data_IF_824773678727
#
_entry.id   IF_824773678727
#
_cell.length_a   1.000
_cell.length_b   1.000
_cell.length_c   1.000
_cell.angle_alpha   90.00
_cell.angle_beta   90.00
_cell.angle_gamma   90.00
#
_symmetry.space_group_name_H-M   'P 1'
#
loop_
_entity.id
_entity.type
_entity.pdbx_description
1 polymer ?
#
# COMPACT_ATOMS: atom_id res chain seq x y z
N UNK A 1 19.59 -26.24 22.70
CA UNK A 1 19.74 -25.17 21.95
C UNK A 1 19.24 -25.63 20.91
N UNK A 2 17.38 -25.04 20.98
CA UNK A 2 16.98 -25.74 19.88
C UNK A 2 16.81 -24.90 18.46
N UNK A 3 17.35 -25.82 17.13
CA UNK A 3 17.21 -24.90 16.55
C UNK A 3 15.98 -24.99 15.45
N UNK A 4 15.10 -24.13 15.17
CA UNK A 4 13.80 -24.13 14.74
C UNK A 4 14.50 -23.57 13.01
N UNK A 5 13.84 -24.98 12.54
CA UNK A 5 14.19 -24.92 10.85
C UNK A 5 12.99 -23.72 10.21
N UNK A 6 13.13 -22.97 9.06
CA UNK A 6 12.80 -22.12 8.53
C UNK A 6 11.26 -22.67 8.11
N UNK A 7 11.16 -24.05 7.56
CA UNK A 7 10.04 -25.01 7.47
C UNK A 7 9.07 -25.91 8.43
N UNK A 8 9.27 -25.49 10.03
CA UNK A 8 8.21 -25.18 10.59
C UNK A 8 7.76 -24.18 11.16
N UNK A 9 7.71 -22.87 11.11
CA UNK A 9 6.89 -21.95 10.45
C UNK A 9 5.83 -22.32 10.14
N UNK A 10 4.69 -22.72 11.03
CA UNK A 10 3.11 -22.51 10.50
C UNK A 10 2.76 -20.61 9.96
N UNK A 11 1.91 -20.94 8.54
CA UNK A 11 1.58 -19.80 7.67
C UNK A 11 0.58 -19.80 7.98
N UNK A 12 0.66 -18.61 8.74
CA UNK A 12 -0.77 -18.14 8.44
C UNK A 12 -1.15 -17.94 7.21
N UNK A 13 -2.10 -18.49 6.81
CA UNK A 13 -2.52 -18.45 5.00
C UNK A 13 -3.31 -17.01 4.90
N UNK A 14 -4.43 -17.02 5.33
CA UNK A 14 -4.97 -15.78 5.56
C UNK A 14 -4.42 -14.53 5.90
N UNK A 15 -3.39 -14.35 7.00
CA UNK A 15 -2.84 -13.21 7.10
C UNK A 15 -1.63 -13.16 5.89
N UNK A 16 -0.84 -14.15 5.16
CA UNK A 16 -0.41 -14.24 4.19
C UNK A 16 -0.68 -13.62 2.97
N UNK A 17 -1.93 -14.34 2.89
CA UNK A 17 -2.79 -13.62 1.55
C UNK A 17 -3.15 -12.36 1.73
N UNK A 18 -3.85 -11.63 3.09
CA UNK A 18 -4.56 -10.01 3.25
C UNK A 18 -3.19 -9.25 2.93
N UNK A 19 -1.44 -9.58 3.62
CA UNK A 19 -0.39 -9.13 3.43
C UNK A 19 -0.01 -8.67 1.79
N UNK A 20 -0.21 -10.05 1.16
CA UNK A 20 0.37 -10.12 0.02
C UNK A 20 -0.78 -9.21 -0.85
N UNK A 21 -1.92 -8.96 -0.67
CA UNK A 21 -3.32 -8.38 -1.70
C UNK A 21 -2.66 -6.95 -1.20
N UNK A 22 -2.47 -6.10 -0.27
CA UNK A 22 -2.31 -4.93 0.02
C UNK A 22 -0.60 -4.45 -0.60
N UNK A 23 -0.34 -5.17 -0.33
CA UNK A 23 1.37 -5.12 -1.06
C UNK A 23 1.29 -5.38 -2.88
N UNK A 24 0.27 -5.97 -3.47
CA UNK A 24 0.39 -6.16 -4.91
C UNK A 24 -0.23 -5.05 -5.32
N UNK A 25 -1.69 -4.34 -4.07
CA UNK A 25 -2.57 -3.27 -4.71
C UNK A 25 -1.57 -1.89 -4.93
N UNK A 26 -0.87 -1.96 -3.60
CA UNK A 26 0.42 -1.10 -3.86
C UNK A 26 0.92 -0.33 -4.72
N UNK A 27 1.44 -2.01 -5.40
CA UNK A 27 2.21 -1.90 -6.17
C UNK A 27 1.38 -1.82 -7.98
N UNK A 28 0.63 -2.22 -8.01
CA UNK A 28 -0.22 -1.12 -8.79
C UNK A 28 -0.62 0.18 -9.05
N UNK A 29 -0.63 0.69 -7.61
CA UNK A 29 -0.89 2.09 -7.44
C UNK A 29 0.51 3.08 -7.49
N UNK A 30 1.70 2.74 -7.22
CA UNK A 30 3.45 3.16 -7.56
C UNK A 30 3.78 3.15 -8.98
N UNK A 31 2.72 2.12 -9.59
CA UNK A 31 3.38 2.09 -11.27
C UNK A 31 1.94 3.57 -12.24
N UNK A 32 1.15 3.89 -11.48
CA UNK A 32 0.03 4.83 -12.22
C UNK A 32 -1.06 4.36 -11.93
N UNK A 33 -1.57 3.14 -11.33
CA UNK A 33 -2.75 2.67 -10.88
C UNK A 33 -3.34 1.93 -12.20
N UNK A 34 -4.26 2.05 -12.04
CA UNK A 34 -4.93 1.11 -13.43
C UNK A 34 -5.26 1.16 -14.68
N UNK A 35 -5.79 2.94 -14.98
CA UNK A 35 -5.23 3.71 -16.02
C UNK A 35 -4.61 3.49 -16.85
N UNK A 36 -2.81 3.64 -15.72
CA UNK A 36 -1.84 3.29 -16.49
C UNK A 36 -1.59 2.24 -17.05
N UNK A 37 -1.94 1.24 -16.20
CA UNK A 37 -1.61 -0.15 -16.28
C UNK A 37 -2.24 -0.10 -17.91
N UNK A 38 -3.27 0.04 -18.39
CA UNK A 38 -4.32 -0.46 -18.79
C UNK A 38 -3.56 0.60 -20.36
N UNK A 39 -3.15 1.62 -20.73
CA UNK A 39 -2.22 2.28 -21.20
C UNK A 39 -0.60 1.59 -21.90
N UNK A 40 -0.20 0.20 -21.08
CA UNK A 40 0.71 -0.09 -21.30
C UNK A 40 0.47 -1.72 -22.01
N UNK A 41 0.47 -1.52 -23.16
CA UNK A 41 -0.31 -2.67 -23.86
C UNK A 41 0.85 -3.42 -23.69
N UNK A 42 1.78 -3.55 -23.81
CA UNK A 42 2.86 -5.01 -23.69
C UNK A 42 2.84 -5.48 -21.91
N UNK A 43 2.53 -5.07 -21.06
CA UNK A 43 2.78 -5.41 -19.58
C UNK A 43 1.79 -6.37 -19.35
N UNK A 44 2.29 -8.12 -19.58
CA UNK A 44 1.99 -9.42 -19.36
C UNK A 44 2.25 -10.02 -18.11
N UNK A 45 2.90 -8.51 -16.77
CA UNK A 45 3.80 -9.23 -15.62
C UNK A 45 3.15 -8.87 -14.65
N UNK A 46 1.50 -8.72 -14.84
CA UNK A 46 0.87 -8.86 -13.45
C UNK A 46 0.64 -10.06 -13.18
N UNK A 47 0.81 -11.45 -13.57
CA UNK A 47 1.11 -12.86 -12.54
C UNK A 47 3.05 -12.26 -12.26
N UNK A 48 3.44 -11.88 -12.45
CA UNK A 48 5.18 -11.96 -12.33
C UNK A 48 4.77 -10.68 -11.05
N UNK A 49 4.11 -9.88 -10.84
CA UNK A 49 4.11 -9.34 -9.90
C UNK A 49 3.14 -9.72 -8.65
N UNK A 50 2.48 -10.49 -9.05
CA UNK A 50 1.74 -11.48 -7.37
C UNK A 50 2.46 -12.24 -7.08
N UNK A 51 3.35 -12.78 -8.15
CA UNK A 51 4.81 -13.82 -7.43
C UNK A 51 5.24 -13.41 -6.90
N UNK A 52 5.90 -12.12 -7.18
CA UNK A 52 7.23 -11.24 -6.30
C UNK A 52 7.00 -10.45 -4.74
N UNK A 53 5.29 -9.99 -5.08
CA UNK A 53 4.53 -9.66 -3.63
C UNK A 53 4.71 -10.59 -3.19
N UNK A 54 4.20 -12.22 -3.18
CA UNK A 54 4.45 -13.36 -2.37
C UNK A 54 5.69 -13.34 -1.99
N UNK A 55 6.86 -13.63 -2.67
CA UNK A 55 8.45 -13.70 -2.38
C UNK A 55 8.51 -13.08 -1.57
N UNK A 56 8.46 -11.50 -1.74
CA UNK A 56 9.07 -10.96 -0.24
C UNK A 56 7.96 -10.88 0.42
N UNK A 57 6.87 -11.25 0.64
CA UNK A 57 5.97 -11.26 2.11
C UNK A 57 6.51 -12.56 2.40
N UNK A 58 6.84 -13.66 2.29
CA UNK A 58 6.94 -14.71 2.34
C UNK A 58 8.86 -14.88 2.98
N UNK A 59 9.40 -14.35 2.70
CA UNK A 59 11.34 -13.73 3.00
C UNK A 59 10.73 -12.92 3.93
N UNK A 60 10.37 -11.68 3.96
CA UNK A 60 10.18 -10.66 5.11
C UNK A 60 9.58 -11.06 6.40
N UNK A 61 8.39 -11.58 6.34
CA UNK A 61 7.44 -11.81 7.58
C UNK A 61 7.74 -13.34 8.02
N UNK A 62 7.62 -14.49 6.91
CA UNK A 62 7.99 -15.42 7.48
C UNK A 62 9.24 -16.35 7.04
N UNK A 63 10.45 -15.65 7.16
CA UNK A 63 11.64 -16.20 7.07
C UNK A 63 11.92 -17.13 6.19
N UNK A 64 11.19 -18.01 5.10
CA UNK A 64 11.08 -18.96 4.06
C UNK A 64 12.64 -19.04 3.36
N UNK A 65 12.84 -20.26 3.13
CA UNK A 65 14.23 -20.24 1.90
C UNK A 65 13.91 -19.71 0.79
N UNK A 66 15.25 -19.58 -0.11
CA UNK A 66 14.92 -19.61 -1.99
C UNK A 66 13.96 -20.37 -2.06
N UNK A 67 14.31 -22.23 -1.86
CA UNK A 67 13.85 -22.99 -2.42
C UNK A 67 12.32 -23.41 -1.82
N UNK A 68 12.14 -23.07 -0.87
CA UNK A 68 10.52 -22.93 0.18
C UNK A 68 9.94 -21.52 -0.65
N UNK A 69 10.18 -20.79 -1.19
CA UNK A 69 9.67 -19.62 -1.64
C UNK A 69 9.29 -19.95 -3.11
N UNK A 70 10.38 -21.10 -4.19
CA UNK A 70 10.03 -20.76 -5.41
C UNK A 70 9.20 -22.41 -5.76
N UNK A 71 9.07 -23.48 -4.32
CA UNK A 71 8.23 -24.02 -4.73
C UNK A 71 6.62 -23.67 -4.18
N UNK A 72 6.89 -23.03 -3.15
CA UNK A 72 5.09 -22.11 -3.17
C UNK A 72 4.66 -21.47 -4.38
N UNK A 73 5.24 -20.54 -4.91
CA UNK A 73 4.98 -19.36 -6.23
C UNK A 73 4.89 -20.08 -7.48
N UNK A 74 5.64 -21.48 -7.56
CA UNK A 74 5.68 -21.87 -8.69
C UNK A 74 6.67 -21.23 -9.76
N UNK A 75 7.90 -20.75 -9.14
CA UNK A 75 9.36 -20.17 -9.66
C UNK A 75 10.33 -21.13 -9.83
N UNK A 76 11.50 -20.81 -10.35
CA UNK A 76 12.67 -21.64 -10.23
C UNK A 76 13.16 -20.73 -9.05
N UNK A 77 14.19 -21.60 -8.20
CA UNK A 77 15.14 -20.80 -6.80
C UNK A 77 15.62 -19.27 -7.59
N UNK A 78 16.42 -19.36 -8.98
CA UNK A 78 17.21 -18.80 -9.60
C UNK A 78 16.28 -17.44 -9.82
N UNK A 79 14.88 -17.56 -10.44
CA UNK A 79 13.91 -16.23 -10.42
C UNK A 79 13.49 -15.89 -8.94
N UNK A 80 13.00 -16.33 -7.97
CA UNK A 80 12.94 -16.22 -6.46
C UNK A 80 14.61 -15.27 -6.32
N UNK A 81 15.87 -16.02 -6.32
CA UNK A 81 16.56 -14.76 -6.02
C UNK A 81 16.89 -13.54 -7.04
N UNK A 82 16.61 -13.41 -7.68
CA UNK A 82 16.22 -12.47 -8.70
C UNK A 82 15.32 -11.67 -8.17
N UNK A 83 14.44 -11.97 -7.53
CA UNK A 83 13.19 -11.02 -7.58
C UNK A 83 13.19 -10.53 -5.92
N UNK A 84 14.22 -10.81 -5.07
CA UNK A 84 14.82 -11.09 -3.73
C UNK A 84 15.81 -9.82 -3.79
N UNK A 85 16.73 -9.83 -4.90
CA UNK A 85 18.14 -9.26 -5.16
C UNK A 85 17.78 -8.17 -5.51
N UNK A 86 16.24 -7.70 -6.46
CA UNK A 86 15.74 -6.63 -7.33
C UNK A 86 16.36 -5.41 -6.52
N UNK A 87 16.66 -4.04 -7.42
CA UNK A 87 17.03 -2.52 -6.49
C UNK A 87 15.58 -2.25 -6.73
N UNK A 88 14.70 -1.62 -5.68
CA UNK A 88 13.45 -0.64 -6.13
C UNK A 88 13.33 0.21 -6.54
N UNK A 89 14.68 1.27 -6.38
CA UNK A 89 14.82 2.75 -7.53
C UNK A 89 15.23 2.18 -8.67
N UNK A 90 16.00 1.42 -8.63
CA UNK A 90 16.39 1.42 -9.93
C UNK A 90 15.15 1.00 -11.18
N UNK A 91 14.43 -0.14 -10.15
CA UNK A 91 12.67 -0.44 -10.83
C UNK A 91 11.86 0.75 -10.83
N UNK A 92 11.61 1.55 -9.73
CA UNK A 92 11.05 2.58 -10.27
C UNK A 92 11.89 3.68 -11.26
N UNK A 93 12.70 4.15 -11.36
CA UNK A 93 13.55 4.80 -12.46
C UNK A 93 13.60 4.28 -13.96
N UNK A 94 13.16 3.03 -14.06
CA UNK A 94 13.18 2.42 -15.50
C UNK A 94 11.27 2.45 -15.80
N UNK A 95 10.52 2.18 -14.57
CA UNK A 95 8.95 2.53 -15.34
C UNK A 95 8.75 4.13 -15.07
N UNK A 96 9.07 5.22 -14.12
CA UNK A 96 8.99 6.53 -15.04
C UNK A 96 9.54 6.74 -16.41
N UNK A 97 10.72 6.25 -16.48
CA UNK A 97 11.24 6.51 -18.30
C UNK A 97 10.76 5.63 -19.02
N UNK A 98 9.64 4.75 -19.08
CA UNK A 98 9.21 3.71 -19.33
C UNK A 98 8.95 3.93 -21.25
N UNK A 99 9.00 5.44 -21.34
CA UNK A 99 8.76 5.69 -22.97
C UNK A 99 9.85 6.05 -23.52
N UNK A 100 11.14 6.07 -22.45
CA UNK A 100 12.50 6.27 -23.28
C UNK A 100 12.98 5.26 -23.64
N UNK A 101 12.86 4.32 -22.93
CA UNK A 101 13.47 2.81 -23.06
C UNK A 101 13.39 2.47 -24.69
N UNK A 102 14.42 1.70 -25.45
CA UNK A 102 14.40 0.53 -26.20
C UNK A 102 13.06 -0.66 -26.42
N UNK A 103 12.70 -1.13 -27.32
CA UNK A 103 11.83 -2.06 -27.22
C UNK A 103 12.56 -3.40 -26.85
N UNK A 104 13.92 -3.14 -26.77
CA UNK A 104 14.44 -4.69 -26.40
C UNK A 104 14.86 -4.41 -24.91
N UNK A 105 15.04 -3.66 -24.01
CA UNK A 105 15.22 -2.80 -22.81
C UNK A 105 13.50 -3.20 -22.02
N UNK A 106 12.29 -3.00 -22.93
CA UNK A 106 11.15 -3.14 -22.45
C UNK A 106 10.72 -4.04 -22.31
N UNK A 107 11.40 -5.40 -22.83
CA UNK A 107 11.16 -6.70 -23.05
C UNK A 107 12.18 -7.38 -21.41
N UNK A 108 13.37 -6.81 -21.26
CA UNK A 108 14.01 -7.38 -20.32
C UNK A 108 13.28 -6.62 -18.69
N UNK A 109 12.01 -5.91 -18.42
CA UNK A 109 11.60 -5.36 -17.22
C UNK A 109 10.72 -6.10 -16.57
N UNK A 110 10.69 -7.94 -17.28
CA UNK A 110 9.55 -8.68 -16.49
C UNK A 110 10.18 -9.25 -15.22
N UNK A 111 11.11 -9.85 -15.01
CA UNK A 111 11.28 -9.72 -13.18
C UNK A 111 11.88 -9.49 -12.64
N UNK A 112 12.95 -8.53 -13.18
CA UNK A 112 13.81 -8.19 -11.73
C UNK A 112 12.91 -6.35 -11.33
N UNK A 113 12.18 -5.71 -12.44
CA UNK A 113 11.29 -5.14 -12.01
C UNK A 113 10.05 -5.04 -11.18
N UNK A 114 9.33 -6.55 -11.29
CA UNK A 114 8.18 -6.86 -10.70
C UNK A 114 9.16 -6.90 -9.22
N UNK A 115 9.66 -8.11 -8.69
CA UNK A 115 11.18 -7.80 -7.86
C UNK A 115 10.89 -6.45 -7.10
N UNK A 116 11.78 -5.94 -7.44
CA UNK A 116 12.13 -4.02 -7.17
C UNK A 116 10.68 -3.32 -6.83
N UNK A 117 9.80 -3.17 -7.08
CA UNK A 117 8.21 -2.61 -7.19
C UNK A 117 7.51 -3.53 -5.92
N UNK A 118 7.72 -4.61 -5.90
CA UNK A 118 7.09 -5.71 -5.09
C UNK A 118 7.55 -5.34 -3.37
N UNK A 119 9.40 -4.99 -3.65
CA UNK A 119 9.99 -4.60 -2.36
C UNK A 119 9.44 -3.22 -1.76
N UNK A 120 9.32 -2.24 -3.10
CA UNK A 120 8.88 -0.86 -2.47
C UNK A 120 7.59 -0.76 -2.28
N UNK A 121 6.62 -1.47 -2.58
CA UNK A 121 5.45 -2.01 -2.07
C UNK A 121 5.21 -2.24 -0.73
N UNK A 122 5.83 -3.13 -0.46
CA UNK A 122 5.84 -4.09 0.59
C UNK A 122 6.37 -3.38 1.91
N UNK A 123 7.49 -2.29 1.96
CA UNK A 123 8.24 -1.43 2.48
C UNK A 123 7.19 -0.16 3.27
N UNK A 124 6.48 0.39 1.94
CA UNK A 124 5.75 1.58 2.21
C UNK A 124 4.16 0.61 2.73
N UNK A 125 3.76 -0.32 2.35
CA UNK A 125 2.71 -1.32 3.38
C UNK A 125 2.63 -1.64 4.77
N UNK A 126 4.14 -1.29 4.83
CA UNK A 126 4.93 -1.93 6.47
C UNK A 126 4.96 -0.31 7.20
N UNK A 127 4.89 0.77 6.48
CA UNK A 127 4.91 2.15 7.41
C UNK A 127 3.52 2.59 7.19
N UNK A 128 2.28 1.89 6.79
CA UNK A 128 0.78 1.91 7.00
C UNK A 128 0.16 2.53 5.93
N UNK A 129 1.43 2.68 4.30
CA UNK A 129 0.79 3.60 3.39
C UNK A 129 0.16 2.72 2.55
N UNK A 130 -0.98 2.49 2.49
CA UNK A 130 -1.82 1.23 1.62
C UNK A 130 -2.13 1.75 0.68
N UNK A 131 -2.26 0.98 -0.45
CA UNK A 131 -3.43 1.34 -1.79
C UNK A 131 -4.36 2.19 -1.52
N UNK A 132 -4.49 3.35 -2.67
CA UNK A 132 -5.32 4.21 -3.16
C UNK A 132 -6.76 3.62 -3.18
N UNK A 133 -6.46 2.53 -4.09
CA UNK A 133 -7.49 1.74 -4.47
C UNK A 133 -8.18 1.21 -3.36
N UNK A 134 -7.44 0.48 -3.05
CA UNK A 134 -8.21 -0.41 -1.41
C UNK A 134 -8.74 0.44 -0.37
N UNK A 135 -8.34 1.45 -0.04
CA UNK A 135 -8.96 2.66 0.96
C UNK A 135 -10.09 3.21 0.24
N UNK A 136 -10.45 3.19 -1.07
CA UNK A 136 -11.51 3.65 -1.52
C UNK A 136 -12.68 2.80 -1.67
N UNK A 137 -12.45 1.69 -2.05
CA UNK A 137 -13.32 0.52 -1.83
C UNK A 137 -13.69 0.30 -0.33
N UNK A 138 -12.85 -0.29 0.71
CA UNK A 138 -13.52 0.10 2.03
C UNK A 138 -14.23 1.42 2.87
N UNK A 139 -13.80 2.72 1.86
CA UNK A 139 -14.43 3.84 2.03
C UNK A 139 -15.96 3.20 1.91
N UNK A 140 -16.65 2.89 0.43
CA UNK A 140 -17.43 2.92 -0.34
C UNK A 140 -18.18 1.67 0.72
N UNK A 141 -17.77 0.30 0.82
CA UNK A 141 -18.18 -0.60 1.67
C UNK A 141 -18.44 0.26 3.22
N UNK A 142 -17.93 0.85 3.68
CA UNK A 142 -18.24 1.38 5.09
C UNK A 142 -19.48 2.30 4.89
N UNK A 143 -19.32 2.89 3.81
CA UNK A 143 -20.44 4.19 4.12
C UNK A 143 -21.99 2.98 3.73
N UNK A 144 -21.87 2.35 2.75
CA UNK A 144 -22.94 1.57 2.44
C UNK A 144 -23.63 0.75 3.60
N UNK A 145 -22.67 -0.01 4.55
CA UNK A 145 -22.73 -0.90 5.76
C UNK A 145 -23.29 0.21 6.55
N UNK A 146 -22.91 1.99 7.07
CA UNK A 146 -23.41 2.84 8.31
C UNK A 146 -24.79 3.49 7.38
N UNK A 147 -25.03 3.31 6.24
CA UNK A 147 -26.29 3.58 5.60
C UNK A 147 -27.68 2.69 6.27
N UNK A 148 -27.36 1.17 5.72
CA UNK A 148 -27.65 -0.27 5.92
C UNK A 148 -28.14 0.07 7.58
N UNK A 149 -26.88 0.30 8.21
CA UNK A 149 -26.98 0.47 10.19
C UNK A 149 -28.15 1.82 10.56
N UNK A 150 -28.84 2.88 9.72
CA UNK A 150 -29.61 3.97 10.25
C UNK A 150 -28.23 4.26 11.18
N UNK A 151 -27.28 4.15 11.30
CA UNK A 151 -26.58 5.07 12.53
C UNK A 151 -25.60 6.28 11.65
N UNK A 152 -25.39 6.89 12.92
CA UNK A 152 -25.41 8.30 12.98
C UNK A 152 -23.87 8.10 11.66
N UNK A 153 -22.90 8.84 11.33
CA UNK A 153 -21.73 8.67 10.56
C UNK A 153 -20.65 8.76 11.63
N UNK A 154 -19.96 7.68 12.03
CA UNK A 154 -18.85 8.28 12.77
C UNK A 154 -17.90 9.18 12.14
N UNK A 155 -17.39 10.41 12.99
CA UNK A 155 -16.84 11.55 12.70
C UNK A 155 -15.70 10.79 11.86
N UNK A 156 -14.33 9.93 12.16
CA UNK A 156 -13.38 9.18 11.45
C UNK A 156 -13.80 8.88 10.06
N UNK A 157 -15.08 8.39 9.98
CA UNK A 157 -15.82 7.98 8.30
C UNK A 157 -15.69 9.54 7.62
N UNK A 158 -16.62 10.73 8.48
CA UNK A 158 -16.29 11.69 7.53
C UNK A 158 -15.18 12.06 7.38
N UNK A 159 -14.16 12.19 8.38
CA UNK A 159 -12.46 12.62 8.12
C UNK A 159 -12.22 11.88 6.92
N UNK A 160 -12.15 10.52 6.79
CA UNK A 160 -11.84 10.04 5.94
C UNK A 160 -12.55 10.28 4.15
N UNK A 161 -13.48 10.48 4.33
CA UNK A 161 -14.70 10.60 2.84
C UNK A 161 -14.14 12.12 2.34
N UNK A 162 -13.71 13.00 3.55
CA UNK A 162 -13.84 14.39 2.93
C UNK A 162 -11.69 14.31 2.46
N UNK A 163 -10.93 13.42 2.98
CA UNK A 163 -9.39 13.25 2.45
C UNK A 163 -9.16 12.49 1.54
N UNK A 164 -10.14 11.72 0.86
CA UNK A 164 -10.00 10.92 -0.04
C UNK A 164 -9.36 11.35 -1.13
N UNK A 165 -7.86 10.75 -1.62
CA UNK A 165 -7.49 10.95 -3.27
C UNK A 165 -6.31 12.15 -2.71
N UNK A 166 -6.13 12.19 -1.35
CA UNK A 166 -4.93 13.16 -0.75
C UNK A 166 -4.03 11.98 -0.66
N UNK A 167 -2.67 12.66 -1.23
CA UNK A 167 -1.48 11.65 -1.44
C UNK A 167 -1.07 11.73 -0.08
N UNK A 168 -0.13 10.64 1.08
CA UNK A 168 0.24 10.90 2.04
C UNK A 168 1.95 10.65 1.46
N UNK A 169 2.94 11.44 2.62
CA UNK A 169 2.97 12.07 3.76
C UNK A 169 2.18 13.43 3.45
N UNK A 170 0.83 13.80 4.35
CA UNK A 170 0.42 15.00 4.37
C UNK A 170 1.74 16.00 5.06
N UNK A 171 2.50 17.31 4.45
CA UNK A 171 3.19 17.83 5.02
C UNK A 171 3.01 19.36 5.41
N UNK A 172 1.69 19.65 5.42
CA UNK A 172 1.00 21.33 5.93
C UNK A 172 -0.17 20.62 6.22
N UNK A 173 -0.76 21.89 7.21
CA UNK A 173 -1.91 22.15 7.15
C UNK A 173 -2.88 22.36 6.59
N UNK A 174 -2.25 23.38 5.30
CA UNK A 174 -3.14 23.97 4.15
C UNK A 174 -4.27 23.01 3.59
N UNK A 175 -3.52 21.92 2.92
CA UNK A 175 -4.00 20.74 2.32
C UNK A 175 -5.23 20.38 3.39
N UNK A 176 -4.93 19.96 4.03
CA UNK A 176 -5.82 18.94 4.99
C UNK A 176 -7.03 20.33 5.45
N UNK A 177 -7.02 21.67 5.73
CA UNK A 177 -7.54 22.64 6.15
C UNK A 177 -9.05 22.82 5.06
N UNK A 178 -8.44 22.82 4.05
CA UNK A 178 -9.33 23.15 2.82
C UNK A 178 -10.31 21.70 2.18
N UNK A 179 -9.23 20.73 2.77
CA UNK A 179 -10.50 19.74 2.18
C UNK A 179 -11.70 18.91 3.63
N UNK A 180 -11.42 19.41 4.88
CA UNK A 180 -12.11 19.79 6.20
C UNK A 180 -13.19 20.67 6.21
N UNK A 181 -12.54 21.51 5.57
CA UNK A 181 -13.87 23.24 5.92
C UNK A 181 -14.80 22.97 5.78
N UNK A 182 -15.67 23.44 6.50
CA UNK A 182 -17.45 23.37 6.81
C UNK A 182 -17.72 21.70 7.37
N UNK A 183 -16.52 21.38 7.98
CA UNK A 183 -16.72 19.83 8.50
C UNK A 183 -17.19 19.81 9.97
N UNK A 184 -17.89 19.30 10.46
CA UNK A 184 -17.97 19.48 12.19
C UNK A 184 -17.16 17.69 12.54
N UNK A 185 -16.01 18.15 13.31
CA UNK A 185 -15.94 16.38 13.46
C UNK A 185 -16.00 16.81 15.40
N UNK A 186 -16.90 15.76 16.32
CA UNK A 186 -17.42 15.99 17.35
C UNK A 186 -17.74 17.56 17.87
N UNK A 187 -18.24 18.79 16.96
CA UNK A 187 -18.50 19.86 17.41
C UNK A 187 -17.22 21.14 17.40
N UNK A 188 -16.46 20.54 16.67
CA UNK A 188 -15.47 21.12 16.16
C UNK A 188 -14.89 21.24 15.15
N UNK A 189 -14.98 22.57 14.40
CA UNK A 189 -14.44 22.93 13.08
C UNK A 189 -13.44 22.30 12.04
N UNK A 190 -13.30 21.55 11.21
CA UNK A 190 -12.36 20.83 10.68
C UNK A 190 -11.26 21.40 10.32
N UNK A 191 -11.39 22.41 9.94
CA UNK A 191 -10.05 23.90 9.61
C UNK A 191 -9.73 23.96 10.66
N UNK A 192 -9.84 24.18 11.84
CA UNK A 192 -9.44 24.28 13.48
C UNK A 192 -8.86 23.19 13.52
N UNK A 193 -9.44 21.69 13.67
CA UNK A 193 -8.97 20.21 13.78
C UNK A 193 -7.52 20.37 12.84
N UNK A 194 -7.54 20.70 11.72
CA UNK A 194 -6.38 20.46 10.63
C UNK A 194 -5.32 21.60 11.03
N UNK A 195 -5.60 22.72 11.64
CA UNK A 195 -4.59 23.69 11.97
C UNK A 195 -3.76 23.31 13.38
N UNK A 196 -4.40 22.40 14.24
CA UNK A 196 -4.23 21.83 15.39
C UNK A 196 -3.30 20.10 15.42
N UNK A 197 -2.99 19.90 14.63
CA UNK A 197 -2.63 18.59 14.52
C UNK A 197 -0.56 18.85 14.50
N UNK A 198 0.09 17.10 14.43
CA UNK A 198 1.48 17.45 14.37
C UNK A 198 1.60 17.11 12.92
N UNK A 199 2.38 17.76 12.03
CA UNK A 199 2.75 17.49 10.88
C UNK A 199 4.33 16.55 10.68
N UNK A 200 4.59 16.04 10.34
CA UNK A 200 4.32 15.46 8.89
C UNK A 200 2.80 13.65 9.39
N UNK A 201 1.88 13.81 8.32
CA UNK A 201 0.95 12.83 8.59
C UNK A 201 1.51 11.26 7.97
N UNK A 202 1.95 10.84 8.07
CA UNK A 202 2.42 9.62 7.13
C UNK A 202 1.32 8.76 6.58
N UNK A 203 0.18 8.53 7.55
CA UNK A 203 -0.97 7.44 6.93
C UNK A 203 -2.14 7.95 7.36
N UNK A 204 -3.39 7.63 6.84
CA UNK A 204 -4.91 7.48 7.07
C UNK A 204 -4.97 7.47 8.97
N UNK A 205 -4.46 6.32 8.91
CA UNK A 205 -4.36 5.89 10.91
C UNK A 205 -4.15 6.82 11.58
N UNK A 206 -2.48 7.26 10.98
CA UNK A 206 -2.09 8.45 11.97
C UNK A 206 -2.96 9.68 11.81
N UNK A 207 -3.54 10.11 11.26
CA UNK A 207 -4.55 11.15 10.71
C UNK A 207 -5.46 10.72 12.07
N UNK A 208 -6.14 10.06 11.85
CA UNK A 208 -7.38 9.82 12.81
C UNK A 208 -6.42 9.52 14.38
N UNK A 209 -5.69 9.26 14.33
CA UNK A 209 -5.21 9.08 15.64
C UNK A 209 -4.64 10.66 15.99
N UNK A 210 -3.86 11.42 15.47
CA UNK A 210 -3.87 12.99 15.90
C UNK A 210 -4.92 13.67 16.27
N UNK A 211 -6.44 13.71 14.77
CA UNK A 211 -7.34 14.12 15.54
C UNK A 211 -8.34 13.53 16.66
N UNK A 212 -8.15 12.50 17.01
CA UNK A 212 -8.56 12.13 18.81
C UNK A 212 -8.04 12.69 19.50
N UNK A 213 -6.65 12.82 19.66
CA UNK A 213 -5.89 12.90 20.41
C UNK A 213 -5.88 14.49 20.41
N UNK A 214 -6.35 15.45 19.67
CA UNK A 214 -6.50 17.04 19.57
C UNK A 214 -8.13 17.15 20.02
N UNK A 215 -8.83 16.09 19.90
CA UNK A 215 -9.98 16.41 20.94
C UNK A 215 -10.24 16.25 21.70
N UNK A 216 -9.52 15.01 22.66
CA UNK A 216 -9.36 14.35 23.95
C UNK A 216 -8.42 15.55 24.73
N UNK A 217 -7.36 16.60 24.18
CA UNK A 217 -6.70 17.49 25.09
C UNK A 217 -7.43 18.77 24.61
N UNK A 218 -9.10 18.75 24.17
CA UNK A 218 -9.80 19.87 23.93
C UNK A 218 -11.08 19.61 24.55
N UNK A 219 -11.09 18.78 24.72
CA UNK A 219 -12.67 18.18 25.82
C UNK A 219 -12.47 18.55 26.92
#
# INVERSE_FOLDING_TARGET
>A
MIILSGSELNIDEKGLERLVERVFFKAIDLLGGLKQLAEYRTLTWLPSLARAAFAIVLREEYLKSEDDIAEYVGLTRNTVRNILRADPDAAMYKIQHIDELSVQEKRELKVHTAGGVAKLAYKLVKEGQDSQTMLEFCHAMAGEALKAASCESPWAYLVLKHTKGIGYPIVSADLLASRLEGLQIKGVDGKEVAQGLVYPIKTPAQLLHEIKEYLEAKA
#
